data_IF_482779307637
#
_entry.id   IF_482779307637
#
_cell.length_a   1.000
_cell.length_b   1.000
_cell.length_c   1.000
_cell.angle_alpha   90.00
_cell.angle_beta   90.00
_cell.angle_gamma   90.00
#
_symmetry.space_group_name_H-M   'P 1'
#
loop_
_entity.id
_entity.type
_entity.pdbx_description
1 polymer ?
#
# COMPACT_ATOMS: atom_id res chain seq x y z
N UNK A 1 4.04 21.45 14.00
CA UNK A 1 4.14 21.76 12.96
C UNK A 1 2.97 20.48 12.22
N UNK A 2 2.75 20.39 10.90
CA UNK A 2 1.77 19.37 10.43
C UNK A 2 3.03 19.05 9.15
N UNK A 3 2.45 17.71 8.77
CA UNK A 3 3.04 17.30 7.42
C UNK A 3 3.08 18.34 6.14
N UNK A 4 4.18 18.32 5.60
CA UNK A 4 4.28 19.18 4.15
C UNK A 4 3.65 18.30 3.13
N UNK A 5 3.47 19.15 1.89
CA UNK A 5 2.97 18.17 0.52
C UNK A 5 3.88 17.14 0.11
N UNK A 6 5.21 17.34 0.12
CA UNK A 6 6.38 16.43 -0.14
C UNK A 6 5.97 14.86 0.46
N UNK A 7 6.23 15.18 1.92
CA UNK A 7 5.86 14.19 3.20
C UNK A 7 4.43 13.47 2.54
N UNK A 8 3.63 14.60 2.13
CA UNK A 8 2.16 13.90 1.97
C UNK A 8 2.29 12.80 0.66
N UNK A 9 2.59 13.41 -0.60
CA UNK A 9 3.31 12.66 -1.52
C UNK A 9 3.33 11.37 -1.83
N UNK A 10 4.45 11.61 -0.68
CA UNK A 10 5.32 10.61 -0.40
C UNK A 10 5.03 9.67 0.40
N UNK A 11 4.08 9.66 1.40
CA UNK A 11 3.17 8.85 2.25
C UNK A 11 2.31 8.14 0.98
N UNK A 12 1.50 8.52 0.54
CA UNK A 12 0.66 8.38 -0.96
C UNK A 12 0.92 7.47 -1.91
N UNK A 13 2.41 7.37 -2.06
CA UNK A 13 2.99 7.28 -3.29
C UNK A 13 3.24 5.73 -2.42
N UNK A 14 4.01 5.57 -1.22
CA UNK A 14 4.35 4.45 -0.74
C UNK A 14 3.44 3.59 -0.08
N UNK A 15 1.76 3.80 -0.07
CA UNK A 15 0.75 3.56 -0.14
C UNK A 15 0.08 2.64 -1.11
N UNK A 16 0.49 3.71 -1.86
CA UNK A 16 0.00 2.95 -3.62
C UNK A 16 0.90 1.64 -3.52
N UNK A 17 2.10 1.91 -3.97
CA UNK A 17 2.67 0.45 -3.62
C UNK A 17 2.93 -0.38 -3.04
N UNK A 18 2.93 0.12 -1.67
CA UNK A 18 2.76 -1.13 -1.20
C UNK A 18 1.40 -1.81 -0.91
N UNK A 19 0.13 -1.11 -1.21
CA UNK A 19 -1.25 -1.79 -1.80
C UNK A 19 -0.23 -2.57 -2.72
N UNK A 20 -0.15 -2.16 -3.46
CA UNK A 20 0.14 -2.81 -5.14
C UNK A 20 0.77 -4.16 -4.70
N UNK A 21 1.91 -4.31 -4.21
CA UNK A 21 2.95 -5.47 -4.49
C UNK A 21 1.89 -6.59 -2.78
N UNK A 22 1.43 -5.83 -1.85
CA UNK A 22 0.53 -6.48 -1.10
C UNK A 22 -0.63 -7.12 -1.94
N UNK A 23 -1.40 -6.52 -2.66
CA UNK A 23 -2.66 -7.04 -3.01
C UNK A 23 -1.94 -8.25 -4.26
N UNK A 24 -0.63 -7.53 -5.03
CA UNK A 24 -0.71 -9.02 -5.75
C UNK A 24 -0.22 -10.63 -5.25
N UNK A 25 0.58 -10.08 -3.83
CA UNK A 25 0.50 -11.47 -2.98
C UNK A 25 -0.32 -11.91 -2.18
N UNK A 26 -1.21 -11.36 -1.93
CA UNK A 26 -2.51 -11.64 -1.32
C UNK A 26 -3.43 -12.54 -2.49
N UNK A 27 -3.72 -12.03 -3.11
CA UNK A 27 -4.33 -12.45 -4.69
C UNK A 27 -3.72 -13.77 -5.19
N UNK A 28 -2.09 -13.91 -5.40
CA UNK A 28 -1.95 -15.25 -5.34
C UNK A 28 -1.85 -16.38 -3.75
N UNK A 29 -2.22 -15.70 -3.03
CA UNK A 29 -2.29 -16.59 -1.91
C UNK A 29 -3.61 -17.05 -1.83
N UNK A 30 -4.70 -15.96 -2.01
CA UNK A 30 -6.06 -16.70 -2.25
C UNK A 30 -6.62 -17.69 -3.50
N UNK A 31 -5.72 -17.65 -4.34
CA UNK A 31 -5.58 -18.51 -5.52
C UNK A 31 -5.50 -20.28 -5.19
N UNK A 32 -4.09 -19.80 -4.60
CA UNK A 32 -3.51 -20.94 -3.85
C UNK A 32 -4.51 -22.13 -2.47
N UNK A 33 -4.73 -20.94 -2.01
CA UNK A 33 -6.13 -21.16 -1.20
C UNK A 33 -6.97 -21.49 -2.05
N UNK A 34 -7.79 -21.65 -2.67
CA UNK A 34 -9.04 -21.31 -3.69
C UNK A 34 -8.35 -23.06 -3.64
N UNK A 35 -7.37 -23.43 -4.88
CA UNK A 35 -6.89 -24.53 -5.85
C UNK A 35 -6.86 -25.37 -4.41
N UNK A 36 -6.38 -25.56 -2.90
CA UNK A 36 -6.21 -26.58 -2.29
C UNK A 36 -7.24 -26.50 -1.51
N UNK A 37 -8.37 -25.82 -1.92
CA UNK A 37 -9.96 -26.14 -1.07
C UNK A 37 -11.13 -27.14 -1.66
N UNK A 38 -11.05 -26.72 -3.38
CA UNK A 38 -11.27 -27.41 -4.23
C UNK A 38 -10.55 -28.74 -4.08
N UNK A 39 -9.65 -28.95 -4.82
CA UNK A 39 -8.85 -29.86 -5.16
C UNK A 39 -8.03 -30.64 -4.45
N UNK A 40 -7.84 -30.39 -3.18
CA UNK A 40 -6.57 -31.02 -2.29
C UNK A 40 -5.56 -30.65 -2.26
N UNK A 41 -4.83 -30.97 -1.31
CA UNK A 41 -3.01 -30.49 -1.12
C UNK A 41 -2.36 -31.66 -1.81
N UNK A 42 -1.87 -31.72 -3.39
CA UNK A 42 -0.92 -31.54 -4.32
C UNK A 42 -0.18 -30.56 -4.71
N UNK A 43 0.97 -30.69 -5.19
CA UNK A 43 2.32 -30.12 -5.67
C UNK A 43 2.03 -29.74 -7.15
N UNK A 44 0.49 -30.39 -7.63
CA UNK A 44 0.35 -30.01 -9.04
C UNK A 44 -0.70 -28.86 -8.83
N UNK A 45 -1.47 -28.87 -8.04
CA UNK A 45 -2.16 -27.79 -7.67
C UNK A 45 -1.58 -26.12 -7.06
N UNK A 46 -0.34 -26.46 -6.35
CA UNK A 46 0.63 -25.38 -6.23
C UNK A 46 1.61 -25.20 -7.29
N UNK A 47 1.85 -26.06 -8.38
CA UNK A 47 2.59 -25.67 -9.19
C UNK A 47 1.46 -24.91 -10.98
N UNK A 48 0.64 -25.07 -10.44
CA UNK A 48 -0.59 -24.72 -11.32
C UNK A 48 -1.05 -23.58 -11.60
N UNK A 49 -1.04 -22.90 -10.03
CA UNK A 49 -1.36 -21.72 -9.50
C UNK A 49 -0.07 -20.65 -9.51
N UNK A 50 1.00 -20.97 -9.14
CA UNK A 50 2.19 -20.18 -9.60
C UNK A 50 1.92 -19.93 -10.83
N UNK A 51 2.60 -21.20 -11.98
CA UNK A 51 2.60 -21.05 -13.42
C UNK A 51 1.25 -20.26 -14.04
N UNK A 52 0.57 -19.59 -12.98
CA UNK A 52 -1.22 -19.26 -13.71
C UNK A 52 -1.00 -17.98 -13.72
N UNK A 53 0.18 -17.12 -13.00
CA UNK A 53 0.42 -15.73 -12.82
C UNK A 53 0.35 -15.36 -13.73
N UNK A 54 0.56 -14.86 -15.24
CA UNK A 54 0.28 -14.24 -15.71
C UNK A 54 -0.86 -13.69 -16.76
N UNK A 55 -2.13 -14.46 -16.01
CA UNK A 55 -3.13 -14.26 -15.91
C UNK A 55 -3.39 -12.89 -15.11
N UNK A 56 -2.84 -13.25 -13.22
CA UNK A 56 -3.04 -12.51 -12.46
C UNK A 56 -1.88 -11.20 -12.27
N UNK A 57 -0.88 -10.99 -13.12
CA UNK A 57 -0.46 -9.93 -13.73
C UNK A 57 -1.28 -9.20 -14.49
N UNK A 58 -1.76 -9.92 -15.74
CA UNK A 58 -2.66 -8.91 -16.56
C UNK A 58 -3.79 -8.70 -15.62
N UNK A 59 -4.43 -9.03 -15.30
CA UNK A 59 -5.49 -8.17 -14.12
C UNK A 59 -5.13 -7.48 -13.39
N UNK A 60 -3.72 -7.24 -12.48
CA UNK A 60 -3.46 -6.45 -11.56
C UNK A 60 -2.95 -5.51 -12.34
N UNK A 61 -2.48 -5.35 -13.77
CA UNK A 61 -2.32 -4.22 -14.06
C UNK A 61 -3.59 -4.04 -15.20
N UNK A 62 -4.45 -4.33 -15.36
CA UNK A 62 -5.74 -3.71 -15.63
C UNK A 62 -6.67 -3.38 -15.08
N UNK A 63 -6.73 -3.66 -13.94
CA UNK A 63 -7.85 -3.16 -13.17
C UNK A 63 -7.61 -2.83 -11.91
N UNK A 64 -6.09 -3.60 -11.27
CA UNK A 64 -5.71 -2.97 -9.75
C UNK A 64 -5.09 -1.67 -10.14
N UNK A 65 -4.27 -1.45 -10.75
CA UNK A 65 -3.55 -0.50 -11.10
C UNK A 65 -4.43 1.01 -11.45
N UNK A 66 -5.03 0.38 -12.27
CA UNK A 66 -6.12 1.94 -12.39
C UNK A 66 -6.83 2.19 -11.06
N UNK A 67 -7.54 1.40 -10.28
CA UNK A 67 -8.26 1.49 -9.77
C UNK A 67 -7.77 1.67 -8.45
N UNK A 68 -6.89 1.54 -7.98
CA UNK A 68 -6.09 2.03 -6.82
C UNK A 68 -5.37 3.30 -6.77
N UNK A 69 -5.28 4.22 -8.88
CA UNK A 69 -5.09 5.42 -8.97
C UNK A 69 -6.27 6.35 -8.68
N UNK A 70 -6.92 5.71 -8.64
CA UNK A 70 -8.64 6.58 -8.44
C UNK A 70 -8.30 6.78 -7.19
N UNK A 71 -8.95 5.46 -6.34
CA UNK A 71 -9.09 5.50 -4.50
C UNK A 71 -8.05 6.12 -4.32
N UNK A 72 -6.73 6.35 -4.88
CA UNK A 72 -5.59 7.20 -4.04
C UNK A 72 -6.18 8.83 -4.19
N UNK A 73 -6.44 9.28 -5.35
CA UNK A 73 -6.94 10.60 -5.80
C UNK A 73 -8.06 10.78 -5.19
N UNK A 74 -9.42 9.98 -4.74
CA UNK A 74 -10.57 10.19 -4.08
C UNK A 74 -9.81 9.94 -2.66
N UNK A 75 -9.20 9.38 -1.53
CA UNK A 75 -7.98 8.96 -0.54
C UNK A 75 -7.41 10.05 -0.08
N UNK A 76 -6.45 11.32 -0.89
CA UNK A 76 -6.17 12.13 -0.46
C UNK A 76 -6.80 13.36 -0.02
N UNK A 77 -7.95 13.76 0.13
CA UNK A 77 -8.46 14.86 0.31
C UNK A 77 -8.74 14.67 1.91
N UNK A 78 -9.38 13.06 2.35
CA UNK A 78 -9.52 13.01 3.63
C UNK A 78 -8.19 12.64 4.53
N UNK A 79 -7.14 11.75 3.84
CA UNK A 79 -6.11 11.56 4.24
C UNK A 79 -5.76 13.05 4.60
N UNK A 80 -5.61 14.04 3.95
CA UNK A 80 -4.89 15.55 4.11
C UNK A 80 -5.48 16.27 5.41
N UNK A 81 -7.00 15.89 5.25
CA UNK A 81 -7.58 15.93 6.78
C UNK A 81 -7.09 15.49 7.73
N UNK A 82 -6.82 14.39 7.56
CA UNK A 82 -6.54 13.69 9.16
C UNK A 82 -5.49 13.82 9.37
N UNK A 83 -4.19 13.50 8.64
CA UNK A 83 -3.03 14.37 8.50
C UNK A 83 -2.65 16.15 9.23
N UNK A 84 -3.59 16.65 8.53
CA UNK A 84 -3.74 18.23 9.39
C UNK A 84 -4.13 17.92 11.10
N UNK A 85 -5.31 17.30 11.45
CA UNK A 85 -5.48 17.29 12.13
C UNK A 85 -5.03 16.23 13.71
N UNK A 86 -4.06 15.36 13.09
CA UNK A 86 -2.87 14.40 13.61
C UNK A 86 -1.75 15.36 14.22
N UNK A 87 -1.93 16.85 13.94
CA UNK A 87 -0.52 17.59 13.88
C UNK A 87 0.35 17.43 14.95
N UNK A 88 1.69 16.60 14.01
CA UNK A 88 3.19 15.66 14.78
C UNK A 88 2.86 15.36 16.45
N UNK A 89 1.36 14.51 16.48
CA UNK A 89 1.11 14.27 18.02
C UNK A 89 2.61 13.84 18.68
N UNK A 90 2.62 13.62 19.92
CA UNK A 90 4.15 13.55 20.29
C UNK A 90 3.39 11.91 20.47
N UNK A 91 2.55 11.32 20.63
CA UNK A 91 2.03 9.83 20.74
C UNK A 91 2.60 9.32 19.18
N UNK A 92 3.19 8.19 18.75
CA UNK A 92 3.56 7.94 17.61
C UNK A 92 2.49 6.60 17.62
N UNK A 93 1.98 6.29 18.36
CA UNK A 93 1.01 4.87 18.52
C UNK A 93 -0.51 5.72 18.34
N UNK A 94 -1.29 7.13 18.54
CA UNK A 94 -2.22 7.63 18.26
C UNK A 94 -2.59 7.84 16.59
N UNK A 95 -1.01 8.27 15.95
CA UNK A 95 -0.44 8.00 15.09
C UNK A 95 -1.31 6.61 14.29
N UNK A 96 -0.22 6.08 14.43
CA UNK A 96 -0.48 4.63 13.93
C UNK A 96 -2.26 3.92 14.15
N UNK A 97 -2.67 3.97 15.30
CA UNK A 97 -3.95 4.05 15.36
C UNK A 97 -5.08 4.78 14.58
N UNK A 98 -5.03 6.15 14.40
CA UNK A 98 -5.88 6.78 13.52
C UNK A 98 -5.35 6.50 11.88
N UNK A 99 -4.26 6.03 11.52
CA UNK A 99 -3.96 5.46 10.28
C UNK A 99 -4.32 4.02 10.06
N UNK A 100 -4.35 3.33 10.95
CA UNK A 100 -5.01 2.02 10.35
C UNK A 100 -6.75 2.38 10.83
N UNK A 101 -7.25 2.98 11.51
CA UNK A 101 -8.61 3.20 11.67
C UNK A 101 -9.11 4.05 10.41
N UNK A 102 -8.39 4.40 9.66
CA UNK A 102 -8.53 5.25 8.47
C UNK A 102 -8.38 4.13 7.07
N UNK A 103 -7.55 3.46 7.28
CA UNK A 103 -7.33 2.73 6.18
C UNK A 103 -7.97 1.42 6.40
N UNK A 104 -8.89 0.96 7.58
CA UNK A 104 -9.72 0.12 7.71
C UNK A 104 -11.09 0.85 6.94
N UNK A 105 -11.25 1.98 7.24
CA UNK A 105 -12.74 2.55 6.79
C UNK A 105 -12.41 2.63 5.63
N UNK A 106 -11.66 3.22 5.13
CA UNK A 106 -11.36 3.70 3.46
C UNK A 106 -11.08 2.30 2.73
N UNK A 107 -10.31 1.47 3.24
CA UNK A 107 -9.80 0.48 2.04
C UNK A 107 -11.09 -0.53 2.06
N UNK A 108 -11.64 -0.17 3.17
CA UNK A 108 -13.65 -1.18 3.23
C UNK A 108 -14.47 -1.17 2.01
N UNK A 109 -14.75 0.37 2.02
CA UNK A 109 -15.68 0.85 1.50
C UNK A 109 -15.11 1.20 -0.28
N UNK A 110 -13.43 1.52 -0.46
CA UNK A 110 -13.27 1.33 -1.96
C UNK A 110 -13.49 -0.35 -2.14
N UNK A 111 -12.91 -0.94 -1.70
CA UNK A 111 -13.06 -2.80 -2.13
C UNK A 111 -14.62 -3.02 -1.97
N UNK A 112 -15.29 -2.65 -1.49
CA UNK A 112 -17.07 -2.39 -1.40
C UNK A 112 -17.07 -2.28 -2.77
N UNK A 113 -16.62 -1.19 -2.78
CA UNK A 113 -17.79 -0.43 -4.47
C UNK A 113 -16.88 -1.11 -5.44
N UNK A 114 -15.69 -1.32 -5.73
CA UNK A 114 -14.98 -1.88 -6.76
C UNK A 114 -15.60 -3.14 -7.02
N UNK A 115 -15.72 -4.15 -5.85
CA UNK A 115 -16.30 -5.17 -5.69
C UNK A 115 -17.05 -5.63 -6.67
N UNK A 116 -18.38 -4.63 -6.00
CA UNK A 116 -19.69 -4.53 -6.45
C UNK A 116 -19.99 -3.91 -8.15
N UNK A 117 -19.10 -3.21 -8.33
CA UNK A 117 -18.99 -2.36 -9.80
C UNK A 117 -18.44 -3.57 -10.75
N UNK A 118 -17.37 -4.01 -10.38
CA UNK A 118 -17.24 -5.25 -11.23
C UNK A 118 -17.03 -7.00 -11.77
N UNK A 119 -17.60 -7.16 -10.35
CA UNK A 119 -18.13 -8.47 -10.35
C UNK A 119 -19.43 -9.32 -9.85
N UNK A 120 -20.29 -8.36 -9.87
CA UNK A 120 -21.65 -8.02 -9.22
C UNK A 120 -22.36 -9.51 -9.68
N UNK A 121 -22.24 -10.13 -10.53
CA UNK A 121 -22.81 -11.59 -10.94
C UNK A 121 -21.42 -12.48 -10.52
N UNK A 122 -20.67 -12.01 -10.42
CA UNK A 122 -19.42 -13.08 -9.80
C UNK A 122 -19.09 -13.08 -8.69
N UNK A 123 -20.24 -13.78 -7.50
CA UNK A 123 -19.81 -13.50 -6.39
C UNK A 123 -18.57 -14.42 -5.48
N UNK A 124 -17.74 -15.45 -6.21
CA UNK A 124 -16.34 -16.25 -5.61
C UNK A 124 -15.42 -15.20 -6.19
N UNK A 125 -15.23 -14.04 -7.14
CA UNK A 125 -14.34 -13.43 -7.52
C UNK A 125 -14.64 -11.49 -6.59
N UNK A 126 -16.03 -11.82 -6.64
CA UNK A 126 -16.40 -10.68 -6.24
C UNK A 126 -15.93 -10.41 -4.28
N UNK A 127 -15.83 -11.68 -3.14
CA UNK A 127 -15.88 -12.06 -2.34
C UNK A 127 -14.01 -12.05 -2.15
N UNK A 128 -13.41 -12.44 -3.32
CA UNK A 128 -11.45 -12.26 -3.28
C UNK A 128 -11.47 -11.64 -3.54
N UNK A 129 -11.97 -10.47 -4.60
CA UNK A 129 -11.30 -9.17 -4.39
C UNK A 129 -11.43 -8.06 -3.55
N UNK A 130 -12.52 -8.01 -2.70
CA UNK A 130 -13.43 -7.68 -1.74
C UNK A 130 -12.52 -7.75 -0.29
N UNK A 131 -11.92 -8.75 -0.12
CA UNK A 131 -10.73 -9.77 1.12
C UNK A 131 -9.51 -8.86 0.67
N UNK A 132 -8.84 -9.53 -0.56
CA UNK A 132 -7.39 -9.17 -0.98
C UNK A 132 -7.44 -7.93 -0.99
N UNK A 133 -8.22 -6.81 -1.26
CA UNK A 133 -8.42 -5.27 -1.61
C UNK A 133 -8.54 -4.78 -0.33
N UNK A 134 -9.33 -5.29 0.63
CA UNK A 134 -9.83 -4.64 1.82
C UNK A 134 -8.15 -4.71 2.59
N UNK A 135 -7.50 -6.16 2.93
CA UNK A 135 -6.73 -6.83 3.41
C UNK A 135 -5.10 -6.12 3.02
N UNK A 136 -5.26 -5.70 1.81
CA UNK A 136 -4.35 -5.11 1.33
C UNK A 136 -3.88 -3.54 1.88
N UNK A 137 -4.61 -3.30 1.68
CA UNK A 137 -5.33 -1.60 1.91
C UNK A 137 -5.04 -0.80 3.04
N UNK A 138 -5.66 -2.19 4.21
CA UNK A 138 -5.64 -1.86 5.71
C UNK A 138 -4.85 -2.20 5.90
N UNK A 139 -3.42 -2.86 4.95
CA UNK A 139 -2.03 -2.81 5.90
C UNK A 139 -1.01 -1.61 5.19
N UNK A 140 -1.32 -1.91 3.96
CA UNK A 140 -0.61 -0.73 3.68
C UNK A 140 -0.46 0.96 3.86
N UNK A 141 -2.09 1.06 4.23
CA UNK A 141 -2.06 2.86 4.17
C UNK A 141 -1.07 2.86 5.81
N UNK A 142 -1.83 2.31 6.91
CA UNK A 142 -0.93 2.52 8.25
C UNK A 142 0.21 2.59 8.17
N UNK A 143 0.76 1.04 7.54
CA UNK A 143 2.74 0.87 7.71
C UNK A 143 3.12 1.90 6.31
N UNK A 144 2.65 2.75 5.28
CA UNK A 144 3.06 3.45 4.83
C UNK A 144 2.95 4.71 5.49
N UNK A 145 2.08 5.64 6.22
CA UNK A 145 2.04 6.30 6.53
C UNK A 145 2.65 6.52 8.01
N UNK A 146 2.92 5.39 9.04
CA UNK A 146 3.73 5.07 9.89
C UNK A 146 5.04 5.66 9.00
N UNK A 147 6.11 5.08 8.25
CA UNK A 147 7.21 4.89 7.73
C UNK A 147 7.39 6.86 7.56
N UNK A 148 6.11 7.11 6.88
CA UNK A 148 6.36 8.67 6.84
C UNK A 148 6.62 9.54 7.68
N UNK A 149 5.65 9.04 8.96
CA UNK A 149 5.26 9.59 10.26
C UNK A 149 7.10 9.37 11.17
N UNK A 150 7.39 8.78 11.06
CA UNK A 150 8.39 8.04 11.43
C UNK A 150 10.21 8.79 10.45
N UNK A 151 10.34 9.43 9.35
CA UNK A 151 10.89 9.87 8.86
C UNK A 151 10.92 11.54 8.89
N UNK A 152 9.99 11.72 9.18
CA UNK A 152 9.09 13.26 9.25
C UNK A 152 10.05 13.53 10.94
N UNK A 153 9.40 13.28 11.79
CA UNK A 153 10.26 13.00 13.40
C UNK A 153 11.09 13.39 13.40
N UNK A 154 12.04 12.13 12.83
CA UNK A 154 13.45 12.08 12.75
C UNK A 154 14.29 13.06 12.43
N UNK A 155 13.53 13.97 10.92
CA UNK A 155 14.49 14.66 10.34
C UNK A 155 14.10 15.92 11.45
N UNK A 156 12.96 16.41 11.70
CA UNK A 156 12.79 17.47 12.82
C UNK A 156 13.65 17.47 14.21
N UNK A 157 13.87 15.95 14.75
CA UNK A 157 15.19 16.04 15.62
C UNK A 157 16.38 16.33 15.06
N UNK A 158 16.70 16.69 13.95
CA UNK A 158 18.00 16.66 13.31
C UNK A 158 18.64 15.67 12.76
N UNK A 159 18.06 14.45 12.75
CA UNK A 159 18.41 12.45 12.92
C UNK A 159 18.32 12.89 11.37
N UNK A 160 18.93 13.40 10.88
CA UNK A 160 19.12 13.05 8.92
C UNK A 160 20.01 11.55 8.89
N UNK A 161 19.33 11.14 8.09
CA UNK A 161 19.70 9.43 7.83
C UNK A 161 20.96 10.16 6.90
N UNK A 162 22.29 9.98 7.26
CA UNK A 162 23.14 10.09 6.57
C UNK A 162 23.29 9.89 5.15
N UNK A 163 23.93 10.41 4.22
CA UNK A 163 23.92 10.15 2.83
C UNK A 163 24.81 9.26 2.44
N UNK A 164 25.09 8.41 2.66
CA UNK A 164 25.81 7.17 2.28
C UNK A 164 26.16 7.13 0.88
N UNK A 165 25.34 8.48 -0.06
CA UNK A 165 26.52 8.45 -1.51
C UNK A 165 26.12 10.21 -1.35
N UNK A 166 27.29 10.57 -0.39
CA UNK A 166 27.71 12.16 -0.82
C UNK A 166 29.20 11.30 -1.59
N UNK A 167 28.39 11.45 -3.02
CA UNK A 167 29.61 11.41 -4.00
C UNK A 167 30.64 12.57 -3.62
N UNK A 168 32.41 11.47 -3.34
CA UNK A 168 33.37 12.34 -2.88
C UNK A 168 33.79 13.17 -4.18
N UNK A 169 33.43 14.28 -4.71
CA UNK A 169 34.13 15.00 -5.43
C UNK A 169 35.47 15.04 -5.24
N UNK A 170 36.23 14.51 -5.55
CA UNK A 170 37.98 14.70 -5.73
C UNK A 170 37.82 16.16 -6.04
N UNK A 171 38.13 16.94 -5.63
CA UNK A 171 38.75 18.55 -5.89
C UNK A 171 40.43 17.64 -6.35
N UNK A 172 40.49 18.17 -7.41
CA UNK A 172 41.94 17.79 -8.08
C UNK A 172 42.62 18.59 -7.86
N UNK A 173 43.85 18.49 -6.44
CA UNK A 173 44.18 19.21 -6.26
C UNK A 173 45.47 19.85 -7.77
N UNK A 174 44.97 21.01 -7.70
CA UNK A 174 45.95 21.86 -8.26
C UNK A 174 46.80 22.86 -7.73
N UNK A 175 48.36 22.67 -6.62
CA UNK A 175 49.24 23.17 -6.65
C UNK A 175 49.97 23.75 -7.91
N UNK A 176 50.05 25.01 -8.04
CA UNK A 176 51.17 25.76 -8.40
C UNK A 176 51.17 26.76 -7.81
#
# INVERSE_FOLDING_TARGET
MAFDSGEFASGAGRALALHLVLFVILSELASVLMGLFHDGPSFDVLFATLFGSIGLVLFVGAYAVPISLVATVLGVLPALLLGRALVRVRSFRTHLLAWCAFGVVFSGAVSLAVSHLLFRDQLSLMSAFLVTGFLSGSAAIPLAWARTASIALRADQGITTQPWFRRRRRTPAAAR
#
